data_IF_625476922420
#
_entry.id   IF_625476922420
#
_cell.length_a   1.000
_cell.length_b   1.000
_cell.length_c   1.000
_cell.angle_alpha   90.00
_cell.angle_beta   90.00
_cell.angle_gamma   90.00
#
_symmetry.space_group_name_H-M   'P 1'
#
loop_
_entity.id
_entity.type
_entity.pdbx_description
1 polymer ?
#
# COMPACT_ATOMS: atom_id res chain seq x y z
N UNK A 1 14.52 2.83 15.40
CA UNK A 1 14.18 2.56 15.06
C UNK A 1 12.81 3.17 14.64
N UNK A 2 11.85 3.09 14.04
CA UNK A 2 10.25 3.49 13.34
C UNK A 2 9.18 2.96 14.54
N UNK A 3 8.26 3.72 14.92
CA UNK A 3 7.66 3.08 15.93
C UNK A 3 6.58 2.73 14.90
N UNK A 4 6.13 1.31 14.94
CA UNK A 4 5.21 -0.09 14.81
C UNK A 4 3.75 0.99 14.54
N UNK A 5 3.46 1.84 15.22
CA UNK A 5 2.56 2.74 15.74
C UNK A 5 2.26 3.70 14.30
N UNK A 6 3.76 4.31 13.59
CA UNK A 6 3.54 5.20 12.67
C UNK A 6 3.46 4.36 11.28
N UNK A 7 3.22 3.35 11.07
CA UNK A 7 2.86 2.33 9.56
C UNK A 7 1.28 1.92 10.19
N UNK A 8 0.79 1.88 10.72
CA UNK A 8 -0.41 0.96 11.30
C UNK A 8 -1.35 2.27 10.41
N UNK A 9 -0.98 3.73 10.99
CA UNK A 9 -2.62 4.75 10.43
C UNK A 9 -1.59 4.61 8.78
N UNK A 10 -0.76 4.33 8.44
CA UNK A 10 -1.41 4.55 6.77
C UNK A 10 -1.04 3.18 6.15
N UNK A 11 -1.39 2.15 7.01
CA UNK A 11 -1.75 0.51 6.33
C UNK A 11 -3.44 0.67 6.65
N UNK A 12 -3.71 1.26 7.71
CA UNK A 12 -5.53 1.84 7.69
C UNK A 12 -6.07 2.44 6.61
N UNK A 13 -5.32 3.57 6.15
CA UNK A 13 -5.43 4.36 5.34
C UNK A 13 -5.47 3.56 3.56
N UNK A 14 -4.99 2.61 3.27
CA UNK A 14 -4.68 2.03 3.15
C UNK A 14 -5.31 0.97 2.04
N UNK A 15 -5.74 0.20 3.14
CA UNK A 15 -7.40 -0.84 3.66
C UNK A 15 -8.12 -0.23 3.03
N UNK A 16 -8.58 1.44 3.81
CA UNK A 16 -9.22 2.13 3.36
C UNK A 16 -9.54 2.27 2.16
N UNK A 17 -8.84 2.74 1.13
CA UNK A 17 -8.91 2.87 0.19
C UNK A 17 -8.73 1.91 -0.72
N UNK A 18 -8.87 0.63 -0.35
CA UNK A 18 -9.07 -0.80 -1.14
C UNK A 18 -7.92 -0.70 -1.81
N UNK A 19 -6.62 -0.76 -1.32
CA UNK A 19 -5.65 -1.27 -2.60
C UNK A 19 -4.54 -1.77 -1.51
N UNK A 20 -4.95 -2.51 -0.18
CA UNK A 20 -4.47 -3.54 0.69
C UNK A 20 -5.41 -4.15 1.20
N UNK A 21 -5.17 -5.39 1.42
CA UNK A 21 -5.78 -6.45 2.39
C UNK A 21 -4.99 -6.76 3.28
N UNK A 22 -5.51 -6.57 4.31
CA UNK A 22 -4.38 -7.29 6.08
C UNK A 22 -4.84 -8.25 6.23
N UNK A 23 -4.04 -9.41 6.88
CA UNK A 23 -4.80 -10.16 8.23
C UNK A 23 -4.19 -10.20 8.95
N UNK A 24 -3.84 -10.58 10.09
CA UNK A 24 -3.34 -11.01 11.38
C UNK A 24 -1.93 -10.69 10.95
N UNK A 25 -1.98 -11.46 10.11
CA UNK A 25 -0.01 -12.09 9.77
C UNK A 25 0.45 -11.77 8.32
N UNK A 26 -0.05 -11.13 7.67
CA UNK A 26 0.32 -10.23 6.47
C UNK A 26 -0.68 -9.49 5.95
N UNK A 27 -0.09 -8.70 4.92
CA UNK A 27 -0.25 -8.08 4.17
C UNK A 27 -0.47 -7.90 2.49
N UNK A 28 -1.37 -7.78 1.97
CA UNK A 28 -1.14 -8.21 0.22
C UNK A 28 -1.49 -7.12 -0.33
N UNK A 29 -1.70 -6.78 -1.62
CA UNK A 29 -1.83 -5.98 -2.46
C UNK A 29 -2.84 -6.33 -3.36
N UNK A 30 -4.24 -5.10 -3.46
CA UNK A 30 -5.37 -5.90 -3.96
C UNK A 30 -4.72 -5.60 -5.76
N UNK A 31 -5.85 -6.30 -6.44
CA UNK A 31 -5.47 -5.99 -8.06
C UNK A 31 -5.76 -4.08 -8.37
N UNK A 32 -6.42 -3.26 -7.67
CA UNK A 32 -6.42 -2.36 -7.42
C UNK A 32 -4.82 -1.34 -7.20
N UNK A 33 -4.33 -2.05 -5.85
CA UNK A 33 -3.09 -1.67 -5.42
C UNK A 33 -2.28 -1.73 -6.28
N UNK A 34 -1.85 -3.10 -6.93
CA UNK A 34 -1.02 -3.43 -7.64
C UNK A 34 -0.89 -2.31 -8.82
N UNK A 35 -2.21 -2.03 -9.26
CA UNK A 35 -2.93 -1.20 -10.69
C UNK A 35 -2.01 0.69 -9.99
N UNK A 36 -2.32 0.95 -8.59
CA UNK A 36 -1.61 1.91 -8.52
C UNK A 36 -0.14 1.82 -8.30
N UNK A 37 0.36 0.89 -7.71
CA UNK A 37 1.82 0.79 -7.62
C UNK A 37 2.81 0.72 -9.37
N UNK A 38 2.14 0.30 -10.06
CA UNK A 38 2.42 0.28 -11.85
C UNK A 38 2.26 1.65 -12.19
N UNK A 39 1.06 2.53 -11.88
CA UNK A 39 0.67 3.60 -12.27
C UNK A 39 2.00 4.70 -12.11
N UNK A 40 2.26 4.58 -10.25
CA UNK A 40 3.29 5.39 -9.52
C UNK A 40 4.62 5.23 -10.36
N UNK A 41 5.31 4.40 -10.45
CA UNK A 41 6.04 3.62 -11.12
C UNK A 41 6.38 3.96 -12.65
N UNK A 42 5.60 4.41 -13.25
CA UNK A 42 5.74 4.72 -14.86
C UNK A 42 5.29 6.27 -14.50
N UNK A 43 5.16 6.73 -13.87
CA UNK A 43 5.40 8.59 -13.40
C UNK A 43 6.63 8.76 -13.43
N UNK A 44 7.56 8.10 -12.69
CA UNK A 44 8.81 8.07 -11.94
C UNK A 44 9.84 7.43 -13.58
N UNK A 45 9.07 6.62 -14.26
CA UNK A 45 10.29 5.94 -15.37
C UNK A 45 10.27 6.34 -16.55
N UNK A 46 9.25 7.52 -16.51
CA UNK A 46 8.83 8.44 -18.21
C UNK A 46 10.36 9.30 -18.16
N UNK A 47 11.48 8.81 -18.71
CA UNK A 47 12.52 9.63 -19.45
C UNK A 47 11.74 10.20 -21.00
#
# INVERSE_FOLDING_TARGET
GMPLTSVLKQLDLAEGKGLITRDHQRVEPTPLGRRFLNDLLQIFLRE
#
